data_IF_122885680659
#
_entry.id   IF_122885680659
#
_cell.length_a   1.000
_cell.length_b   1.000
_cell.length_c   1.000
_cell.angle_alpha   90.00
_cell.angle_beta   90.00
_cell.angle_gamma   90.00
#
_symmetry.space_group_name_H-M   'P 1'
#
loop_
_entity.id
_entity.type
_entity.pdbx_description
1 polymer ?
#
# COMPACT_ATOMS: atom_id res chain seq x y z
N UNK A 1 33.56 -42.90 31.25
CA UNK A 1 32.58 -42.84 30.69
C UNK A 1 32.53 -41.58 29.33
N UNK A 2 32.24 -42.41 28.42
CA UNK A 2 32.66 -41.86 27.35
C UNK A 2 31.14 -40.67 26.80
N UNK A 3 31.35 -39.88 26.15
CA UNK A 3 30.60 -38.32 25.59
C UNK A 3 30.35 -39.16 24.47
N UNK A 4 29.08 -39.39 23.96
CA UNK A 4 29.22 -39.43 22.59
C UNK A 4 29.25 -38.56 21.34
N UNK A 5 29.86 -38.55 20.63
CA UNK A 5 30.02 -37.20 19.20
C UNK A 5 29.42 -37.43 18.43
N UNK A 6 27.64 -37.15 18.37
CA UNK A 6 27.05 -37.06 17.22
C UNK A 6 25.63 -36.33 17.63
N UNK A 7 25.01 -35.95 18.74
CA UNK A 7 23.92 -35.35 18.92
C UNK A 7 24.25 -34.05 17.92
N UNK A 8 23.01 -33.77 16.82
CA UNK A 8 22.73 -33.30 16.23
C UNK A 8 22.49 -31.68 16.80
N UNK A 9 23.35 -30.36 16.75
CA UNK A 9 23.09 -29.51 17.30
C UNK A 9 21.29 -28.69 16.53
N UNK A 10 20.59 -29.02 17.91
CA UNK A 10 19.55 -28.12 17.21
C UNK A 10 19.25 -26.91 16.74
N UNK A 11 18.73 -27.50 15.67
CA UNK A 11 18.89 -25.52 14.73
C UNK A 11 18.25 -25.13 15.96
N UNK A 12 19.15 -23.88 15.33
CA UNK A 12 18.93 -22.25 16.08
C UNK A 12 17.12 -22.26 15.95
N UNK A 13 16.50 -21.61 17.16
CA UNK A 13 15.12 -21.87 17.23
C UNK A 13 15.10 -20.41 16.81
N UNK A 14 14.17 -20.47 15.18
CA UNK A 14 13.93 -19.56 14.45
C UNK A 14 12.72 -18.38 14.71
N UNK A 15 13.44 -17.05 14.98
CA UNK A 15 12.40 -16.10 15.71
C UNK A 15 11.01 -16.63 15.35
N UNK A 16 10.45 -16.28 16.54
CA UNK A 16 8.67 -16.26 16.92
C UNK A 16 8.01 -14.89 16.20
N UNK A 17 7.01 -14.71 15.15
CA UNK A 17 6.66 -13.72 14.32
C UNK A 17 5.50 -13.38 15.29
N UNK A 18 5.81 -11.73 15.76
CA UNK A 18 4.85 -11.27 17.12
C UNK A 18 3.71 -10.25 16.45
N UNK A 19 4.03 -10.02 15.23
CA UNK A 19 3.61 -8.96 14.56
C UNK A 19 2.06 -9.27 13.97
N UNK A 20 1.35 -8.35 13.48
CA UNK A 20 0.08 -9.00 13.44
C UNK A 20 -0.88 -7.53 12.55
N UNK A 21 -2.08 -7.24 13.11
CA UNK A 21 -3.08 -6.25 12.58
C UNK A 21 -2.59 -4.67 13.26
N UNK A 22 -2.42 -4.83 14.31
CA UNK A 22 -2.06 -3.41 14.80
C UNK A 22 -0.85 -3.06 14.16
N UNK A 23 0.15 -3.83 13.75
CA UNK A 23 1.24 -3.14 13.10
C UNK A 23 1.12 -3.07 11.53
N UNK A 24 -0.10 -3.17 11.07
CA UNK A 24 -0.41 -2.75 9.63
C UNK A 24 -0.97 -1.28 9.71
N UNK A 25 -1.82 -0.97 10.97
CA UNK A 25 -2.73 -0.17 11.76
C UNK A 25 -1.77 0.92 11.70
N UNK A 26 -0.77 0.83 12.44
CA UNK A 26 0.20 1.89 12.81
C UNK A 26 1.29 1.81 11.55
N UNK A 27 1.73 1.29 10.59
CA UNK A 27 2.34 1.56 9.16
C UNK A 27 1.17 2.07 8.53
N UNK A 28 0.12 2.06 8.73
CA UNK A 28 -0.85 2.60 7.01
C UNK A 28 -1.01 4.40 7.70
N UNK A 29 -1.15 4.49 8.96
CA UNK A 29 -1.73 5.78 10.02
C UNK A 29 -0.60 6.56 10.18
N UNK A 30 0.50 6.03 10.37
CA UNK A 30 1.72 6.87 10.44
C UNK A 30 2.01 7.69 9.27
N UNK A 31 2.29 6.61 8.05
CA UNK A 31 2.24 6.85 6.48
C UNK A 31 1.42 8.25 6.37
N UNK A 32 -0.07 7.97 6.57
CA UNK A 32 -0.99 8.58 6.14
C UNK A 32 -0.80 10.16 6.35
N UNK A 33 -0.97 10.17 8.19
CA UNK A 33 -0.71 11.89 9.11
C UNK A 33 1.00 12.21 8.58
N UNK A 34 1.92 11.17 8.53
CA UNK A 34 3.11 12.40 8.29
C UNK A 34 3.45 12.55 6.38
N UNK A 35 2.89 12.53 5.71
CA UNK A 35 2.60 11.99 4.62
C UNK A 35 1.88 13.70 4.47
N UNK A 36 0.44 13.92 4.73
CA UNK A 36 -0.33 15.16 5.00
C UNK A 36 0.23 16.04 5.72
N UNK A 37 1.12 16.01 6.22
CA UNK A 37 1.62 16.99 7.52
C UNK A 37 3.15 17.56 6.43
N UNK A 38 3.76 16.04 5.44
CA UNK A 38 4.29 16.68 5.00
C UNK A 38 4.12 17.68 3.53
N UNK A 39 3.09 17.36 3.30
CA UNK A 39 2.13 17.88 2.02
C UNK A 39 1.24 18.97 2.11
N UNK A 40 0.93 19.31 3.62
CA UNK A 40 0.45 20.75 4.07
C UNK A 40 1.10 22.02 3.34
N UNK A 41 2.85 22.25 3.14
CA UNK A 41 3.32 23.36 2.85
C UNK A 41 2.86 23.64 1.55
N UNK A 42 2.67 22.53 0.89
CA UNK A 42 2.69 22.49 -1.03
C UNK A 42 1.38 22.53 -1.47
N UNK A 43 0.37 22.37 -0.40
CA UNK A 43 -1.66 22.30 -0.51
C UNK A 43 -2.32 23.37 -0.92
N UNK A 44 -2.63 23.74 -2.18
CA UNK A 44 -2.77 25.15 -2.55
C UNK A 44 -4.23 25.73 -2.33
N UNK A 45 -4.85 26.97 -2.39
CA UNK A 45 -5.77 26.91 -1.51
C UNK A 45 -7.22 26.64 -2.12
N UNK A 46 -8.43 26.47 -1.62
CA UNK A 46 -9.27 26.17 -1.66
C UNK A 46 -9.98 26.18 -3.13
N UNK A 47 -10.10 26.74 -3.95
CA UNK A 47 -10.36 27.70 -5.20
C UNK A 47 -9.38 27.43 -5.98
N UNK A 48 -7.79 26.66 -5.82
CA UNK A 48 -7.18 26.62 -6.62
C UNK A 48 -7.42 25.12 -8.10
N UNK A 49 -6.88 25.61 -9.23
CA UNK A 49 -6.67 24.75 -10.08
C UNK A 49 -6.42 23.37 -9.24
N UNK A 50 -6.87 22.09 -9.71
CA UNK A 50 -5.93 21.28 -9.55
C UNK A 50 -4.76 20.03 -9.97
N UNK A 51 -4.05 21.37 -10.94
CA UNK A 51 -2.88 21.38 -11.63
C UNK A 51 -1.88 21.49 -10.22
N UNK A 52 -2.00 22.18 -9.04
CA UNK A 52 -1.71 22.88 -8.62
C UNK A 52 -1.79 22.23 -7.14
N UNK A 53 -2.54 21.22 -7.01
CA UNK A 53 -2.13 20.22 -5.84
C UNK A 53 -1.31 18.96 -6.46
N UNK A 54 -0.45 18.94 -7.97
CA UNK A 54 0.35 17.70 -8.31
C UNK A 54 1.37 17.67 -7.00
N UNK A 55 2.45 18.95 -6.71
CA UNK A 55 2.94 18.79 -5.80
C UNK A 55 2.86 18.31 -3.97
N UNK A 56 1.80 18.80 -4.03
CA UNK A 56 1.43 18.24 -2.52
C UNK A 56 0.83 16.64 -2.70
N UNK A 57 0.63 16.30 -3.64
CA UNK A 57 -0.28 14.98 -3.80
C UNK A 57 1.09 13.77 -4.13
N UNK A 58 2.39 14.10 -4.82
CA UNK A 58 3.64 13.49 -4.94
C UNK A 58 4.57 13.61 -3.49
N UNK A 59 4.33 14.88 -2.64
CA UNK A 59 4.74 14.77 -1.02
C UNK A 59 4.40 13.88 -0.48
N UNK A 60 2.84 13.79 -0.26
CA UNK A 60 1.80 13.36 0.67
C UNK A 60 2.42 11.76 0.32
N UNK A 61 2.17 10.64 -1.39
CA UNK A 61 2.47 10.00 -1.70
C UNK A 61 3.81 9.52 -1.45
N UNK A 62 5.04 9.68 -1.21
CA UNK A 62 6.46 9.56 -1.47
C UNK A 62 6.85 9.36 0.34
N UNK A 63 6.30 10.85 0.79
CA UNK A 63 6.86 10.58 2.23
C UNK A 63 5.51 9.63 3.11
N UNK A 64 4.70 9.15 2.60
CA UNK A 64 3.27 8.42 3.36
C UNK A 64 4.21 7.01 2.99
N UNK A 65 4.26 6.58 1.34
CA UNK A 65 5.37 5.10 1.53
C UNK A 65 6.20 4.89 2.20
N UNK A 66 7.45 5.50 2.39
CA UNK A 66 8.68 5.68 2.87
C UNK A 66 8.58 5.75 4.23
N UNK A 67 7.91 6.30 5.11
CA UNK A 67 7.28 6.18 6.33
C UNK A 67 6.65 4.63 6.60
N UNK A 68 5.47 4.29 5.75
CA UNK A 68 4.65 3.01 5.64
C UNK A 68 5.99 1.63 5.95
N UNK A 69 7.09 1.85 5.06
CA UNK A 69 7.89 0.99 4.70
C UNK A 69 8.94 1.01 5.79
N UNK A 70 9.31 2.07 6.32
CA UNK A 70 10.04 2.32 7.62
C UNK A 70 9.81 1.84 8.95
N UNK A 71 8.63 1.89 9.60
CA UNK A 71 7.76 1.40 10.09
C UNK A 71 7.31 -0.20 9.86
N UNK A 72 7.38 -0.82 8.83
CA UNK A 72 6.98 -2.30 8.10
C UNK A 72 8.82 -2.91 8.63
N UNK A 73 9.64 -2.27 8.44
CA UNK A 73 10.92 -2.63 8.86
C UNK A 73 11.64 -2.88 10.00
N UNK A 74 11.09 -1.50 11.02
CA UNK A 74 11.07 -1.32 12.21
C UNK A 74 10.09 -2.40 13.10
N UNK A 75 9.06 -2.58 12.48
CA UNK A 75 8.14 -3.91 12.84
C UNK A 75 9.04 -5.29 12.67
N UNK A 76 9.65 -5.89 11.27
CA UNK A 76 10.02 -7.02 10.75
C UNK A 76 11.71 -6.88 11.89
N UNK A 77 12.39 -6.01 12.21
CA UNK A 77 13.69 -6.23 12.90
C UNK A 77 13.18 -6.82 14.33
N UNK A 78 12.41 -5.77 15.06
CA UNK A 78 11.72 -6.20 16.68
C UNK A 78 10.88 -7.04 16.62
N UNK A 79 9.64 -7.37 16.09
CA UNK A 79 8.83 -8.29 16.67
C UNK A 79 8.50 -9.29 15.22
N UNK A 80 9.54 -9.96 14.24
CA UNK A 80 9.66 -10.86 13.16
C UNK A 80 11.26 -11.42 12.97
N UNK A 81 11.25 -11.76 12.09
CA UNK A 81 12.46 -12.79 11.40
C UNK A 81 13.78 -11.65 11.13
N UNK A 82 13.37 -10.10 10.80
CA UNK A 82 14.54 -9.31 10.55
C UNK A 82 14.40 -9.12 9.14
N UNK A 83 13.72 -9.36 7.79
CA UNK A 83 13.73 -9.45 7.36
C UNK A 83 12.68 -8.78 6.02
N UNK A 84 11.93 -7.93 5.31
CA UNK A 84 10.60 -7.99 4.79
C UNK A 84 10.44 -9.28 3.90
N UNK A 85 11.20 -9.59 3.16
CA UNK A 85 11.26 -11.26 2.54
C UNK A 85 10.67 -12.64 3.34
N UNK A 86 11.29 -12.38 4.61
CA UNK A 86 11.03 -13.80 5.24
C UNK A 86 9.51 -12.87 6.55
N UNK A 87 9.53 -11.86 6.56
CA UNK A 87 7.82 -11.85 7.36
C UNK A 87 6.90 -11.98 6.30
N UNK A 88 6.90 -10.78 5.42
CA UNK A 88 6.11 -9.85 4.54
C UNK A 88 6.16 -10.75 3.08
N UNK A 89 6.59 -11.45 2.63
CA UNK A 89 6.92 -12.18 1.70
C UNK A 89 7.33 -11.34 0.30
N UNK A 90 7.85 -10.38 0.62
CA UNK A 90 8.77 -9.14 -0.30
C UNK A 90 9.52 -9.57 -0.85
N UNK A 91 9.51 -10.68 -1.94
CA UNK A 91 10.28 -11.62 -3.13
C UNK A 91 9.90 -11.10 -4.10
N UNK A 92 10.86 -11.13 -4.77
CA UNK A 92 10.29 -10.70 -6.62
C UNK A 92 10.80 -12.22 -7.28
N UNK A 93 9.77 -13.30 -7.79
CA UNK A 93 9.83 -14.00 -8.90
C UNK A 93 9.30 -13.10 -10.07
N UNK A 94 10.17 -13.82 -11.71
CA UNK A 94 9.60 -13.77 -12.64
C UNK A 94 8.29 -14.26 -13.06
N UNK A 95 8.45 -15.50 -12.53
CA UNK A 95 7.56 -16.24 -12.95
C UNK A 95 6.05 -15.76 -12.56
N UNK A 96 5.76 -15.19 -11.47
CA UNK A 96 4.76 -14.63 -11.17
C UNK A 96 4.04 -13.13 -11.55
N UNK A 97 4.85 -12.80 -12.83
CA UNK A 97 4.95 -11.57 -13.90
C UNK A 97 3.16 -12.07 -14.38
N UNK A 98 2.91 -12.89 -14.79
CA UNK A 98 1.85 -13.47 -15.24
C UNK A 98 0.48 -12.96 -14.90
N UNK A 99 0.87 -13.47 -13.59
CA UNK A 99 -0.68 -12.80 -12.35
C UNK A 99 -0.30 -10.52 -12.54
N UNK A 100 0.16 -10.13 -12.37
CA UNK A 100 -0.03 -8.92 -12.63
C UNK A 100 -0.12 -8.71 -14.02
N UNK A 101 -0.43 -9.54 -14.91
CA UNK A 101 -1.13 -9.03 -16.26
C UNK A 101 -2.32 -9.56 -16.16
N UNK A 102 -2.29 -10.61 -15.38
CA UNK A 102 -4.10 -11.10 -15.05
C UNK A 102 -4.85 -10.02 -14.21
N UNK A 103 -4.21 -9.33 -12.63
CA UNK A 103 -4.63 -7.97 -12.06
C UNK A 103 -4.69 -6.58 -12.80
N UNK A 104 -4.20 -6.58 -13.73
CA UNK A 104 -4.37 -5.44 -14.76
C UNK A 104 -5.36 -5.76 -15.45
N UNK A 105 -5.39 -6.91 -16.33
CA UNK A 105 -6.78 -7.58 -16.60
C UNK A 105 -8.30 -7.51 -16.28
N UNK A 106 -7.75 -7.72 -14.80
CA UNK A 106 -8.85 -7.71 -14.01
C UNK A 106 -9.92 -6.05 -13.90
N UNK A 107 -8.68 -5.53 -13.79
CA UNK A 107 -9.03 -3.99 -13.05
C UNK A 107 -9.59 -3.09 -14.24
N UNK A 108 -9.02 -3.67 -15.96
CA UNK A 108 -9.37 -3.21 -16.89
C UNK A 108 -11.40 -3.39 -16.93
N UNK A 109 -11.48 -5.28 -16.45
CA UNK A 109 -13.02 -5.24 -16.86
C UNK A 109 -13.76 -5.41 -15.91
N UNK A 110 -13.19 -4.69 -14.46
CA UNK A 110 -13.93 -4.42 -13.36
C UNK A 110 -14.38 -2.75 -13.79
N UNK A 111 -13.01 -1.98 -14.27
CA UNK A 111 -13.55 -0.45 -14.58
C UNK A 111 -14.28 -0.47 -15.98
N UNK A 112 -14.55 -1.40 -16.77
CA UNK A 112 -15.61 -1.30 -17.79
C UNK A 112 -16.73 -1.56 -17.14
N UNK A 113 -16.83 -2.60 -16.79
CA UNK A 113 -18.03 -3.32 -15.81
C UNK A 113 -18.72 -2.71 -14.91
N UNK A 114 -18.28 -1.77 -13.63
CA UNK A 114 -18.77 -0.97 -13.40
C UNK A 114 -18.74 1.04 -14.07
N UNK A 115 -17.79 0.91 -14.99
CA UNK A 115 -18.74 2.26 -15.54
C UNK A 115 -20.14 2.99 -16.05
N UNK A 116 -21.01 1.78 -15.95
CA UNK A 116 -22.33 2.55 -15.70
C UNK A 116 -22.94 2.56 -14.31
N UNK A 117 -22.19 2.04 -13.51
CA UNK A 117 -22.70 2.59 -12.38
C UNK A 117 -22.02 3.76 -11.79
N UNK A 118 -20.69 4.35 -12.09
CA UNK A 118 -20.44 5.55 -11.49
C UNK A 118 -20.68 6.39 -12.12
N UNK A 119 -22.01 6.46 -13.63
CA UNK A 119 -23.15 7.59 -13.76
C UNK A 119 -23.95 8.28 -13.14
N UNK A 120 -24.17 6.78 -11.40
CA UNK A 120 -25.59 6.98 -10.59
C UNK A 120 -24.85 7.61 -9.27
N UNK A 121 -23.49 8.00 -9.41
CA UNK A 121 -22.86 8.88 -8.29
C UNK A 121 -22.92 9.70 -8.43
N UNK A 122 -23.17 10.71 -7.77
CA UNK A 122 -23.39 12.21 -7.31
C UNK A 122 -22.14 13.31 -8.14
N UNK A 123 -22.51 14.17 -9.02
CA UNK A 123 -22.32 14.30 -10.15
C UNK A 123 -20.73 15.25 -9.69
N UNK A 124 -19.80 15.04 -9.62
CA UNK A 124 -18.45 15.84 -8.52
C UNK A 124 -17.58 14.30 -8.49
N UNK A 125 -17.52 12.85 -8.70
CA UNK A 125 -16.61 11.99 -8.10
C UNK A 125 -16.03 11.32 -9.51
N UNK A 126 -15.63 11.99 -10.50
CA UNK A 126 -15.20 11.49 -12.10
C UNK A 126 -13.17 11.10 -12.12
N UNK A 127 -13.43 10.05 -11.96
CA UNK A 127 -11.90 9.65 -12.40
C UNK A 127 -11.02 10.17 -13.24
N UNK A 128 -11.87 11.07 -13.69
CA UNK A 128 -10.94 12.56 -14.92
C UNK A 128 -9.89 13.29 -14.41
N UNK A 129 -10.31 12.99 -13.07
CA UNK A 129 -9.04 14.53 -12.36
C UNK A 129 -8.08 13.49 -12.49
N UNK A 130 -7.26 12.31 -12.31
CA UNK A 130 -5.93 12.32 -12.80
C UNK A 130 -5.32 12.23 -13.86
N UNK A 131 -6.02 12.31 -14.69
CA UNK A 131 -6.07 12.35 -16.43
C UNK A 131 -5.92 13.90 -17.03
N UNK A 132 -6.87 14.27 -16.26
CA UNK A 132 -6.89 16.34 -16.62
C UNK A 132 -5.65 16.64 -15.73
N UNK A 133 -5.02 16.13 -14.78
CA UNK A 133 -4.47 16.40 -13.51
C UNK A 133 -2.86 16.27 -14.64
N UNK A 134 -2.52 14.93 -15.00
CA UNK A 134 -1.77 14.52 -16.01
C UNK A 134 -1.24 15.57 -17.46
N UNK A 135 -2.38 16.17 -17.98
CA UNK A 135 -2.18 16.75 -19.15
C UNK A 135 -2.07 18.23 -19.42
N UNK A 136 -2.41 18.80 -17.57
CA UNK A 136 -1.99 19.74 -16.94
C UNK A 136 -0.61 20.01 -16.65
N UNK A 137 0.20 18.87 -16.08
CA UNK A 137 1.19 18.91 -15.75
C UNK A 137 2.67 18.73 -16.84
N UNK A 138 3.23 20.18 -16.11
CA UNK A 138 4.89 19.76 -17.13
C UNK A 138 5.75 19.60 -15.89
N UNK A 139 6.82 18.34 -16.98
CA UNK A 139 7.92 19.12 -15.81
C UNK A 139 8.64 17.69 -15.03
N UNK A 140 9.23 17.86 -14.01
CA UNK A 140 9.67 16.57 -13.10
C UNK A 140 8.74 16.00 -11.96
N UNK A 141 7.58 17.13 -11.73
CA UNK A 141 6.94 16.50 -10.91
C UNK A 141 5.68 15.67 -11.44
N UNK A 142 5.54 15.83 -12.36
CA UNK A 142 4.56 14.96 -13.42
C UNK A 142 5.56 13.50 -13.63
N UNK A 143 6.75 13.58 -13.67
CA UNK A 143 7.07 12.49 -14.13
C UNK A 143 7.72 11.61 -12.38
N UNK A 144 8.04 12.39 -11.40
CA UNK A 144 7.58 11.62 -10.48
C UNK A 144 6.44 11.40 -9.75
N UNK A 145 5.06 11.65 -10.11
CA UNK A 145 3.69 11.42 -10.10
C UNK A 145 3.20 10.16 -10.50
N UNK A 146 4.07 9.96 -12.02
CA UNK A 146 3.78 9.04 -12.68
C UNK A 146 4.42 7.45 -12.41
N UNK A 147 6.03 7.92 -11.52
CA UNK A 147 6.76 6.96 -10.50
C UNK A 147 6.08 6.20 -9.36
N UNK A 148 5.71 7.55 -9.06
CA UNK A 148 5.42 7.28 -7.48
C UNK A 148 3.32 5.96 -7.34
N UNK A 149 2.56 6.46 -8.77
CA UNK A 149 1.56 5.87 -8.93
C UNK A 149 1.73 4.62 -9.58
N UNK A 150 2.64 4.39 -10.37
CA UNK A 150 2.96 3.09 -11.37
C UNK A 150 3.86 1.68 -10.49
N UNK A 151 5.16 2.79 -9.64
CA UNK A 151 5.50 1.66 -9.00
C UNK A 151 5.85 1.67 -7.88
N UNK A 152 5.52 2.63 -6.93
CA UNK A 152 5.64 2.98 -5.40
C UNK A 152 5.00 2.62 -4.98
N UNK A 153 3.70 3.16 -4.85
CA UNK A 153 2.42 3.06 -4.04
C UNK A 153 1.85 0.92 -4.46
N UNK A 154 1.99 0.92 -5.56
CA UNK A 154 1.63 -0.82 -6.21
C UNK A 154 2.49 -1.75 -5.03
N UNK A 155 3.70 -1.32 -5.09
CA UNK A 155 4.80 -2.28 -3.89
C UNK A 155 4.79 -1.82 -2.72
N UNK A 156 3.92 -0.88 -2.07
CA UNK A 156 3.51 -0.51 -0.79
C UNK A 156 2.41 -0.99 -0.52
N UNK A 157 1.57 -1.04 -1.04
CA UNK A 157 0.37 -1.59 -1.07
C UNK A 157 0.83 -3.17 -0.65
N UNK A 158 1.18 -3.95 -1.67
CA UNK A 158 1.79 -5.13 -1.82
C UNK A 158 2.01 -5.57 -0.64
N UNK A 159 2.83 -4.64 0.20
CA UNK A 159 3.64 -4.73 1.25
C UNK A 159 2.56 -4.94 3.13
N UNK A 160 1.92 -3.70 2.24
CA UNK A 160 1.16 -3.21 3.09
C UNK A 160 -0.38 -4.67 3.91
N UNK A 161 -0.60 -4.35 2.87
CA UNK A 161 -2.06 -5.67 2.63
C UNK A 161 -1.59 -6.84 2.14
N UNK A 162 -0.80 -7.18 1.53
CA UNK A 162 -0.88 -8.51 1.50
C UNK A 162 0.11 -9.02 2.38
N UNK A 163 1.37 -8.78 2.30
CA UNK A 163 2.68 -8.72 3.19
C UNK A 163 2.47 -8.87 4.96
N UNK A 164 1.24 -7.64 5.12
CA UNK A 164 1.20 -7.49 6.63
C UNK A 164 -0.19 -8.11 6.75
N UNK A 165 -1.31 -7.38 6.61
CA UNK A 165 -2.84 -7.38 6.65
C UNK A 165 -3.21 -8.76 6.55
N UNK A 166 -3.02 -9.65 5.45
CA UNK A 166 -3.54 -10.61 5.03
C UNK A 166 -2.69 -11.96 5.39
N UNK A 167 -1.55 -11.84 5.51
CA UNK A 167 -1.15 -12.75 6.04
C UNK A 167 -1.45 -12.90 8.11
N UNK A 168 -1.08 -11.72 8.46
CA UNK A 168 -1.85 -11.33 10.11
C UNK A 168 -3.98 -11.58 10.03
N UNK A 169 -4.74 -12.30 9.15
CA UNK A 169 -5.95 -12.60 8.54
C UNK A 169 -5.67 -13.97 8.33
N UNK A 170 -4.90 -14.58 7.98
CA UNK A 170 -4.66 -15.46 7.58
C UNK A 170 -4.27 -16.64 8.76
N UNK A 171 -3.84 -15.99 9.84
CA UNK A 171 -3.51 -16.16 11.16
C UNK A 171 -4.39 -16.61 12.20
N UNK A 172 -6.14 -16.19 11.42
CA UNK A 172 -7.08 -15.99 12.40
C UNK A 172 -8.59 -16.38 11.75
N UNK A 173 -8.00 -16.51 10.88
CA UNK A 173 -9.84 -16.73 9.69
C UNK A 173 -9.33 -17.78 8.49
N UNK A 174 -10.05 -18.26 7.58
CA UNK A 174 -9.98 -19.24 6.40
C UNK A 174 -9.70 -18.23 5.32
N UNK A 175 -8.69 -18.73 4.33
CA UNK A 175 -8.32 -18.32 3.56
C UNK A 175 -9.05 -17.25 2.22
N UNK A 176 -10.36 -17.56 2.27
CA UNK A 176 -11.30 -16.49 1.29
C UNK A 176 -11.82 -15.41 2.13
N UNK A 177 -12.23 -15.98 3.77
CA UNK A 177 -12.01 -14.95 4.14
C UNK A 177 -11.48 -13.39 4.62
N UNK A 178 -9.89 -14.03 4.72
CA UNK A 178 -8.76 -13.25 4.88
C UNK A 178 -8.90 -12.42 3.91
N UNK A 179 -9.02 -13.14 2.38
CA UNK A 179 -8.77 -12.31 0.71
C UNK A 179 -9.63 -11.11 0.95
N UNK A 180 -11.19 -11.78 1.16
CA UNK A 180 -12.63 -10.61 0.93
C UNK A 180 -12.06 -9.14 2.39
N UNK A 181 -12.06 -10.03 3.17
CA UNK A 181 -11.21 -8.78 4.31
C UNK A 181 -10.11 -7.84 4.02
N UNK A 182 -9.52 -8.36 3.42
CA UNK A 182 -8.00 -7.55 3.22
C UNK A 182 -8.40 -6.49 1.76
N UNK A 183 -9.03 -7.38 1.05
CA UNK A 183 -9.55 -6.39 -0.24
C UNK A 183 -10.84 -5.28 0.55
N UNK A 184 -11.25 -5.65 1.34
CA UNK A 184 -12.39 -4.62 1.43
C UNK A 184 -11.96 -3.14 2.34
N UNK A 185 -10.94 -4.10 3.14
CA UNK A 185 -10.44 -2.65 3.96
C UNK A 185 -9.25 -2.23 3.14
N UNK A 186 -8.63 -2.86 1.91
CA UNK A 186 -8.06 -1.94 0.16
C UNK A 186 -8.81 -0.58 -0.36
N UNK A 187 -10.09 -1.37 -0.59
CA UNK A 187 -11.17 -0.94 -1.26
C UNK A 187 -11.52 0.63 -0.30
N UNK A 188 -11.69 0.32 0.98
CA UNK A 188 -12.07 1.40 1.98
C UNK A 188 -10.84 2.62 2.38
N UNK A 189 -10.05 2.01 2.61
CA UNK A 189 -8.30 3.03 2.77
C UNK A 189 -8.67 4.06 1.71
N UNK A 190 -8.94 3.73 0.33
CA UNK A 190 -9.08 4.61 -0.87
C UNK A 190 -9.70 5.96 -0.91
N UNK A 191 -11.34 5.79 -1.13
CA UNK A 191 -12.14 6.92 -0.73
C UNK A 191 -11.76 7.36 0.59
N UNK A 192 -11.19 7.07 1.54
CA UNK A 192 -10.67 8.04 3.12
C UNK A 192 -9.72 8.91 2.62
N UNK A 193 -8.97 8.81 1.74
CA UNK A 193 -7.91 9.43 1.11
C UNK A 193 -7.81 10.42 0.07
N UNK A 194 -9.73 10.71 -0.34
CA UNK A 194 -10.18 11.67 -1.14
C UNK A 194 -10.16 12.70 -0.71
N UNK A 195 -9.43 14.10 -1.12
CA UNK A 195 -9.66 15.24 -0.62
C UNK A 195 -11.28 15.48 -0.81
N UNK A 196 -11.56 15.10 -1.52
CA UNK A 196 -13.25 15.42 -2.16
C UNK A 196 -13.70 15.25 -1.28
N UNK A 197 -13.75 14.18 -0.48
CA UNK A 197 -14.67 13.25 0.99
C UNK A 197 -14.49 14.21 2.46
N UNK A 198 -13.87 15.03 2.19
CA UNK A 198 -13.63 15.96 3.60
C UNK A 198 -13.15 15.65 4.87
N UNK A 199 -12.53 14.23 4.51
CA UNK A 199 -11.73 13.99 5.74
C UNK A 199 -10.34 14.02 5.52
N UNK A 200 -9.75 14.60 6.43
CA UNK A 200 -8.55 15.68 6.29
C UNK A 200 -8.05 15.99 5.89
#
# INVERSE_FOLDING_TARGET
>A
MAVEPGAPVPAPAGRTVRWGIPDFLIAWIAGVVLGGIAAAPFSPGPNAPNRDTVTATVVALFVQSFVSVAVLVWVSRTKGRGSLAADFGFAWDWRESRWVGAGVGIAIVTSIALGPLSQLAPKGHRTQDIVDTFKASNGLATALFVVGVLLVAPTVEELLFRGVLLRALLRRMPPGSAILVSGLVFALVHPLLDPTLGTL
#
